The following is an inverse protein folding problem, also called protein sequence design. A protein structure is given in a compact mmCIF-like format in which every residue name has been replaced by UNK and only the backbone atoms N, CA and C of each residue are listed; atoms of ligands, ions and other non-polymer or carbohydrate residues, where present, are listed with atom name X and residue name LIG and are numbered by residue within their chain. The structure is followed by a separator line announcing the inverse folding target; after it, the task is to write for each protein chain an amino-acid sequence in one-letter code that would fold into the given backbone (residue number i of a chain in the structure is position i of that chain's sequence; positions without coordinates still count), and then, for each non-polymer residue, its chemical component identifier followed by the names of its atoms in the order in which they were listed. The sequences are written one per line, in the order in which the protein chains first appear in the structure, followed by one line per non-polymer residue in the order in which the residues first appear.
data_IF_021723556864
#
_entry.id   IF_021723556864
#
_cell.length_a   1.000
_cell.length_b   1.000
_cell.length_c   1.000
_cell.angle_alpha   90.00
_cell.angle_beta   90.00
_cell.angle_gamma   90.00
#
_symmetry.space_group_name_H-M   'P 1'
#
loop_
_entity.id
_entity.type
_entity.pdbx_description
1 polymer ?
#
# COMPACT_ATOMS: atom_id res chain seq x y z
N UNK A 1 -3.53 -20.46 4.86
CA UNK A 1 -3.15 -20.03 3.40
C UNK A 1 -3.03 -18.60 3.68
N UNK A 2 -2.22 -18.02 3.58
CA UNK A 2 -1.90 -16.60 4.20
C UNK A 2 -2.52 -15.93 3.23
N UNK A 3 -3.45 -14.82 3.36
CA UNK A 3 -4.30 -14.03 2.53
C UNK A 3 -3.77 -12.87 1.75
N UNK A 4 -3.35 -13.45 0.47
CA UNK A 4 -2.32 -12.21 -0.75
C UNK A 4 -2.98 -11.29 -1.22
N UNK A 5 -2.48 -10.34 -0.66
CA UNK A 5 -3.21 -8.98 -1.45
C UNK A 5 -2.66 -8.54 -2.79
N UNK A 6 -3.13 -7.62 -3.65
CA UNK A 6 -2.61 -7.08 -4.81
C UNK A 6 -3.13 -5.39 -4.83
N UNK A 7 -2.40 -4.58 -5.89
CA UNK A 7 -2.76 -3.10 -5.71
C UNK A 7 -4.46 -2.94 -6.12
N UNK A 8 -4.93 -3.94 -7.40
CA UNK A 8 -6.36 -3.86 -7.47
C UNK A 8 -7.13 -3.84 -5.97
N UNK A 9 -6.71 -4.93 -5.37
CA UNK A 9 -7.60 -5.26 -4.09
C UNK A 9 -7.33 -4.31 -2.85
N UNK A 10 -5.90 -4.00 -2.74
CA UNK A 10 -6.24 -2.36 -1.82
C UNK A 10 -7.11 -1.70 -2.55
N UNK A 11 -6.84 -0.88 -3.32
CA UNK A 11 -8.10 0.25 -3.97
C UNK A 11 -9.19 0.05 -3.53
N UNK A 12 -10.00 -1.08 -3.85
CA UNK A 12 -11.16 -1.53 -3.37
C UNK A 12 -11.37 -1.08 -2.10
N UNK A 13 -10.11 -1.31 -1.37
CA UNK A 13 -10.32 -1.54 0.46
C UNK A 13 -9.99 -0.10 0.92
N UNK A 14 -9.55 0.91 -0.04
CA UNK A 14 -9.05 2.13 0.50
C UNK A 14 -10.65 2.94 0.14
N UNK A 15 -10.72 3.70 1.19
CA UNK A 15 -11.72 4.83 0.76
C UNK A 15 -11.61 5.97 -0.35
N UNK A 16 -12.20 6.72 -0.60
CA UNK A 16 -12.13 7.92 -1.28
C UNK A 16 -10.73 9.44 -1.12
N UNK A 17 -10.44 9.13 0.21
CA UNK A 17 -9.35 10.07 1.27
C UNK A 17 -8.05 9.37 1.02
N UNK A 18 -8.17 8.07 0.40
CA UNK A 18 -7.20 7.16 0.68
C UNK A 18 -5.97 6.92 -0.45
N UNK A 19 -5.46 6.15 -0.17
CA UNK A 19 -4.54 6.53 -1.75
C UNK A 19 -3.61 4.83 -1.82
N UNK A 20 -3.61 4.39 -3.03
CA UNK A 20 -2.62 3.25 -2.96
C UNK A 20 -1.42 3.20 -3.93
N UNK A 21 -0.62 3.79 -4.23
CA UNK A 21 0.19 4.27 -4.88
C UNK A 21 1.42 3.85 -5.02
N UNK A 22 2.16 3.36 -6.46
CA UNK A 22 3.24 2.53 -6.60
C UNK A 22 4.67 3.37 -6.62
N UNK A 23 5.09 3.43 -5.94
CA UNK A 23 6.74 3.90 -5.89
C UNK A 23 8.20 3.07 -6.24
N UNK A 24 8.51 3.38 -6.82
CA UNK A 24 9.73 2.36 -7.56
C UNK A 24 9.05 1.07 -7.32
N UNK A 25 10.10 0.12 -6.42
CA UNK A 25 9.46 -1.04 -6.23
C UNK A 25 8.96 -1.60 -4.97
N UNK A 26 8.45 -0.53 -4.47
CA UNK A 26 7.53 -0.46 -3.37
C UNK A 26 6.33 -0.21 -3.86
N UNK A 27 4.59 -0.59 -2.42
CA UNK A 27 3.52 0.13 -2.83
C UNK A 27 3.08 0.91 -1.51
N UNK A 28 3.22 1.96 -1.76
CA UNK A 28 2.65 3.10 -0.32
C UNK A 28 0.92 2.96 -0.35
N UNK A 29 0.19 2.74 0.82
CA UNK A 29 -0.63 2.91 1.27
C UNK A 29 -1.40 3.76 2.33
N UNK A 30 -2.53 4.86 2.23
CA UNK A 30 -2.80 5.43 3.18
C UNK A 30 -4.55 5.07 3.19
N UNK A 31 -5.14 4.91 4.48
CA UNK A 31 -6.30 5.23 5.01
C UNK A 31 -6.66 5.96 5.37
N UNK A 32 -8.31 6.86 5.57
CA UNK A 32 -8.49 7.38 6.51
C UNK A 32 -9.69 6.90 7.35
N UNK A 33 -9.32 6.57 8.68
CA UNK A 33 -10.13 6.23 9.58
C UNK A 33 -10.68 6.87 10.82
N UNK A 34 -11.63 6.53 11.56
CA UNK A 34 -11.90 7.35 12.50
C UNK A 34 -10.78 8.22 13.62
N UNK A 35 -9.34 7.55 13.79
CA UNK A 35 -8.50 7.82 14.40
C UNK A 35 -7.42 8.98 13.74
N UNK A 36 -7.89 9.35 12.57
CA UNK A 36 -6.83 9.66 11.25
C UNK A 36 -6.03 8.43 10.47
N UNK A 37 -4.95 8.65 9.87
CA UNK A 37 -4.59 8.52 8.40
C UNK A 37 -3.73 7.03 8.71
N UNK A 38 -4.02 6.03 8.25
CA UNK A 38 -2.95 4.92 8.30
C UNK A 38 -1.86 4.92 7.35
N UNK A 39 -0.62 4.21 7.55
CA UNK A 39 0.19 3.87 6.63
C UNK A 39 1.12 3.04 6.69
N UNK A 40 0.86 1.81 5.25
CA UNK A 40 1.22 0.43 4.94
C UNK A 40 2.39 0.96 3.73
N UNK A 41 3.22 0.15 3.98
CA UNK A 41 4.59 -0.55 2.70
C UNK A 41 4.51 -1.56 2.20
N UNK A 42 4.39 -1.80 1.22
CA UNK A 42 4.28 -3.14 0.25
C UNK A 42 5.41 -3.25 -0.58
N UNK A 43 5.84 -4.48 -0.79
CA UNK A 43 6.82 -5.14 -1.72
C UNK A 43 5.81 -5.74 -3.02
N UNK A 44 6.55 -6.14 -4.22
CA UNK A 44 5.90 -6.86 -5.08
C UNK A 44 6.82 -7.95 -4.87
N UNK A 45 6.15 -8.96 -4.97
CA UNK A 45 6.89 -10.78 -4.80
C UNK A 45 6.63 -11.51 -5.69
N UNK A 46 5.96 -10.84 -7.13
CA UNK A 46 5.80 -10.89 -8.33
C UNK A 46 6.25 -9.87 -9.45
N UNK A 47 6.49 -10.66 -10.49
CA UNK A 47 6.37 -9.49 -11.88
C UNK A 47 5.53 -9.22 -12.61
N UNK A 48 5.19 -8.52 -13.65
CA UNK A 48 4.53 -8.86 -15.09
C UNK A 48 4.50 -9.92 -15.38
N UNK A 49 6.18 -9.79 -15.77
CA UNK A 49 6.94 -10.97 -16.76
C UNK A 49 6.40 -12.36 -16.33
N UNK A 50 6.56 -12.70 -15.08
CA UNK A 50 5.98 -14.18 -14.48
C UNK A 50 4.98 -14.39 -14.26
N UNK A 51 3.55 -13.27 -14.10
CA UNK A 51 2.62 -13.67 -14.14
C UNK A 51 1.57 -13.79 -15.69
N UNK A 52 2.37 -12.78 -16.43
CA UNK A 52 1.30 -12.23 -17.55
C UNK A 52 0.07 -11.24 -17.40
N UNK A 53 0.16 -11.03 -16.35
CA UNK A 53 -0.41 -9.85 -15.72
C UNK A 53 -0.19 -8.48 -15.59
N UNK A 54 -0.74 -7.14 -15.33
CA UNK A 54 -0.45 -6.05 -15.52
C UNK A 54 0.04 -5.63 -13.86
N UNK A 55 0.67 -5.21 -13.61
CA UNK A 55 1.13 -4.89 -11.92
C UNK A 55 0.41 -4.77 -10.98
N UNK A 56 -1.03 -4.30 -11.38
CA UNK A 56 -1.64 -4.06 -10.29
C UNK A 56 -2.23 -5.48 -9.98
N UNK A 57 -2.20 -6.36 -10.08
CA UNK A 57 -2.68 -8.03 -9.94
C UNK A 57 -1.12 -8.52 -9.71
N UNK A 58 0.18 -7.95 -9.79
CA UNK A 58 0.85 -9.16 -8.66
C UNK A 58 0.76 -8.75 -7.57
N UNK A 59 1.07 -9.70 -6.81
CA UNK A 59 0.96 -9.96 -5.17
C UNK A 59 1.80 -9.85 -4.50
N UNK A 60 1.20 -8.86 -3.44
CA UNK A 60 2.10 -8.04 -2.21
C UNK A 60 2.38 -8.40 -1.11
N UNK A 61 3.31 -7.98 -0.62
CA UNK A 61 3.98 -8.52 0.86
C UNK A 61 3.90 -7.14 1.31
N UNK A 62 3.62 -7.42 2.62
CA UNK A 62 3.68 -5.86 3.57
C UNK A 62 4.81 -6.04 4.79
N UNK A 63 5.56 -4.92 3.84
CA UNK A 63 6.98 -4.68 4.43
C UNK A 63 6.71 -3.92 6.54
N UNK A 64 5.49 -3.07 6.05
CA UNK A 64 6.26 -2.26 7.38
C UNK A 64 4.55 -1.43 7.48
N UNK A 65 3.99 -1.46 8.79
CA UNK A 65 2.89 -0.79 8.69
C UNK A 65 3.21 0.12 9.86
N UNK A 66 2.90 1.46 9.69
CA UNK A 66 2.37 2.35 11.06
C UNK A 66 1.69 2.02 12.45
N UNK A 67 2.04 1.93 13.53
CA UNK A 67 1.51 1.95 14.25
C UNK A 67 0.82 3.11 14.98
N UNK A 68 1.03 4.12 14.64
CA UNK A 68 0.32 5.45 14.80
C UNK A 68 -0.67 5.96 14.01
N UNK A 69 -1.33 6.78 13.98
CA UNK A 69 -2.40 7.30 12.95
C UNK A 69 -1.40 8.60 12.72
N UNK A 70 -1.57 9.34 11.40
CA UNK A 70 -1.16 10.45 11.26
C UNK A 70 -2.50 11.34 10.37
N UNK A 71 -2.33 12.51 10.88
CA UNK A 71 -3.26 13.84 10.46
C UNK A 71 -3.89 13.84 9.51
N UNK A 72 -2.99 13.74 8.15
CA UNK A 72 -3.52 13.39 7.15
C UNK A 72 -3.17 12.76 6.07
N UNK A 73 -3.41 11.91 5.15
CA UNK A 73 -2.87 11.42 4.09
C UNK A 73 -1.15 11.87 3.55
N UNK A 74 -1.10 12.98 3.36
CA UNK A 74 -0.17 13.69 2.53
C UNK A 74 1.46 13.22 4.36
N UNK A 75 1.19 13.15 5.35
CA UNK A 75 1.84 13.48 6.35
C UNK A 75 1.96 11.52 6.50
N UNK A 76 0.90 10.58 6.18
CA UNK A 76 1.23 8.82 6.24
C UNK A 76 2.55 8.59 5.03
N UNK A 77 2.05 9.20 3.92
CA UNK A 77 2.45 8.80 2.49
C UNK A 77 4.06 9.30 3.20
N UNK A 78 4.31 10.18 3.33
CA UNK A 78 5.53 11.05 3.41
C UNK A 78 6.36 10.44 4.78
N UNK A 79 5.77 9.67 5.92
CA UNK A 79 6.12 8.55 6.59
C UNK A 79 6.48 7.18 5.78
N UNK A 80 5.93 6.78 4.88
CA UNK A 80 5.79 5.77 3.92
C UNK A 80 7.05 6.41 3.00
N UNK A 81 7.39 6.97 2.74
CA UNK A 81 8.35 7.70 1.62
C UNK A 81 9.63 7.41 2.59
N UNK A 82 9.55 8.18 3.76
CA UNK A 82 10.72 7.61 5.01
C UNK A 82 11.34 6.08 5.05
N UNK A 83 10.52 5.02 4.70
CA UNK A 83 10.85 3.55 4.86
C UNK A 83 11.89 3.20 3.66
N UNK A 84 12.30 4.14 3.03
CA UNK A 84 13.11 3.50 1.72
C UNK A 84 14.56 2.92 1.94
#
# INVERSE_FOLDING_TARGET
MTEFTTMEKLQMKVGPSGAVLKYGEKVLVTCETYYGFTAEVYEFVETPEETGLGYIECRLSLIEKAEKHFEDGGHAIAWCISRD
#
